data_IF_022322538623
#
_entry.id   IF_022322538623
#
_cell.length_a   1.000
_cell.length_b   1.000
_cell.length_c   1.000
_cell.angle_alpha   90.00
_cell.angle_beta   90.00
_cell.angle_gamma   90.00
#
_symmetry.space_group_name_H-M   'P 1'
#
loop_
_entity.id
_entity.type
_entity.pdbx_description
1 polymer ?
#
# COMPACT_ATOMS: atom_id res chain seq x y z
N UNK A 1 1.68 12.22 -8.31
CA UNK A 1 2.34 12.02 -7.27
C UNK A 1 3.23 10.82 -7.70
N UNK A 2 4.23 10.74 -8.15
CA UNK A 2 5.06 9.58 -8.09
C UNK A 2 5.52 8.82 -6.59
N UNK A 3 5.79 8.17 -6.36
CA UNK A 3 6.01 7.09 -5.17
C UNK A 3 7.04 7.97 -4.29
N UNK A 4 8.28 8.75 -5.03
CA UNK A 4 9.01 9.25 -4.28
C UNK A 4 8.68 10.47 -3.86
N UNK A 5 7.84 10.96 -4.44
CA UNK A 5 6.93 12.20 -4.07
C UNK A 5 6.54 12.31 -2.92
N UNK A 6 5.66 11.03 -2.21
CA UNK A 6 4.37 11.06 -1.63
C UNK A 6 5.43 10.91 -0.34
N UNK A 7 5.73 11.80 0.34
CA UNK A 7 6.46 11.67 2.05
C UNK A 7 5.24 12.79 2.27
N UNK A 8 5.45 12.16 3.88
CA UNK A 8 4.01 13.06 4.41
C UNK A 8 4.26 14.36 5.27
N UNK A 9 5.62 15.16 4.40
CA UNK A 9 5.53 16.59 4.76
C UNK A 9 5.38 17.55 3.94
N UNK A 10 4.16 17.38 2.98
CA UNK A 10 3.64 18.31 2.49
C UNK A 10 2.91 19.06 3.03
N UNK A 11 2.70 20.66 3.64
CA UNK A 11 1.97 21.17 4.07
C UNK A 11 0.96 21.85 2.68
N UNK A 12 0.01 20.74 2.31
CA UNK A 12 -1.67 20.89 1.66
C UNK A 12 -2.35 20.44 2.49
N UNK A 13 -3.18 21.73 2.60
CA UNK A 13 -4.38 21.89 3.05
C UNK A 13 -5.70 21.03 2.40
N UNK A 14 -5.70 19.72 3.12
CA UNK A 14 -6.53 19.00 2.29
C UNK A 14 -8.06 19.65 2.80
N UNK A 15 -8.50 20.54 3.13
CA UNK A 15 -10.10 20.95 3.64
C UNK A 15 -10.18 21.68 2.73
N UNK A 16 -10.93 21.54 1.83
CA UNK A 16 -11.99 22.60 1.03
C UNK A 16 -12.96 23.15 2.22
N UNK A 17 -12.63 24.51 2.31
CA UNK A 17 -13.36 25.80 3.26
C UNK A 17 -14.99 25.89 2.06
N UNK A 18 -16.17 25.78 1.92
CA UNK A 18 -16.89 26.59 1.59
C UNK A 18 -17.01 27.71 1.98
N UNK A 19 -16.55 28.74 1.75
CA UNK A 19 -17.47 30.32 1.91
C UNK A 19 -17.03 31.38 0.89
N UNK A 20 -18.08 32.14 0.27
CA UNK A 20 -18.04 32.37 -1.16
C UNK A 20 -17.37 34.26 -0.71
N UNK A 21 -17.34 35.16 -1.63
CA UNK A 21 -17.12 36.12 -2.13
C UNK A 21 -15.21 36.96 -2.10
N UNK A 22 -15.28 36.94 -3.70
CA UNK A 22 -13.97 37.37 -3.68
C UNK A 22 -13.36 37.01 -5.29
N UNK A 23 -13.84 37.79 -6.16
CA UNK A 23 -13.11 37.77 -7.75
C UNK A 23 -11.60 37.70 -7.99
N UNK A 24 -10.86 36.98 -7.45
CA UNK A 24 -9.40 37.08 -7.70
C UNK A 24 -9.39 35.63 -8.37
N UNK A 25 -8.58 35.90 -9.43
CA UNK A 25 -8.05 34.64 -10.73
C UNK A 25 -7.17 33.95 -9.97
N UNK A 26 -7.76 32.70 -9.55
CA UNK A 26 -6.96 31.50 -8.75
C UNK A 26 -6.47 30.85 -10.25
N UNK A 27 -4.81 31.13 -9.63
CA UNK A 27 -4.61 30.26 -10.84
C UNK A 27 -4.88 28.88 -10.89
N UNK A 28 -4.80 27.86 -12.28
CA UNK A 28 -5.43 26.12 -11.93
C UNK A 28 -4.88 25.52 -10.97
N UNK A 29 -5.78 25.63 -9.39
CA UNK A 29 -5.33 24.47 -8.88
C UNK A 29 -5.30 23.13 -9.69
N UNK A 30 -3.77 23.10 -9.72
CA UNK A 30 -3.15 21.50 -10.44
C UNK A 30 -3.40 20.92 -9.54
N UNK A 31 -4.75 20.25 -9.53
CA UNK A 31 -4.89 18.79 -8.39
C UNK A 31 -4.20 17.71 -9.04
N UNK A 32 -3.25 17.46 -7.98
CA UNK A 32 -2.15 16.39 -8.54
C UNK A 32 -2.60 15.10 -8.41
N UNK A 33 -2.58 14.22 -9.09
CA UNK A 33 -3.61 12.70 -8.68
C UNK A 33 -2.34 11.72 -8.32
N UNK A 34 -2.67 10.78 -7.95
CA UNK A 34 -1.95 9.09 -7.21
C UNK A 34 -1.84 8.62 -7.68
N UNK A 35 -0.45 7.96 -8.09
CA UNK A 35 -0.18 6.88 -9.14
C UNK A 35 -1.49 5.58 -9.05
N UNK A 36 -2.06 5.75 -8.13
CA UNK A 36 -3.61 4.43 -7.42
C UNK A 36 -4.53 5.45 -8.69
N UNK A 37 -4.80 6.62 -8.29
CA UNK A 37 -5.82 7.23 -9.41
C UNK A 37 -5.85 7.39 -10.56
N UNK A 38 -4.41 7.34 -10.88
CA UNK A 38 -4.12 7.33 -12.44
C UNK A 38 -4.40 5.77 -12.69
N UNK A 39 -3.84 3.99 -12.10
CA UNK A 39 -3.95 3.22 -12.23
C UNK A 39 -5.62 2.92 -12.82
N UNK A 40 -6.49 3.57 -11.43
CA UNK A 40 -7.90 3.63 -11.49
C UNK A 40 -8.53 3.72 -13.09
N UNK A 41 -8.29 5.36 -13.49
CA UNK A 41 -8.52 5.85 -14.52
C UNK A 41 -8.29 4.77 -15.99
N UNK A 42 -6.69 4.25 -16.14
CA UNK A 42 -6.67 3.62 -16.91
C UNK A 42 -7.28 2.22 -17.23
N UNK A 43 -7.94 1.46 -15.80
CA UNK A 43 -8.72 0.10 -15.91
C UNK A 43 -10.19 0.70 -16.17
N UNK A 44 -10.55 1.80 -15.96
CA UNK A 44 -11.94 2.05 -16.06
C UNK A 44 -11.72 2.83 -17.77
N UNK A 45 -11.15 3.08 -18.19
CA UNK A 45 -10.58 3.28 -19.57
C UNK A 45 -10.72 2.50 -20.93
N UNK A 46 -10.28 1.60 -19.97
CA UNK A 46 -10.00 -0.42 -20.53
C UNK A 46 -11.54 -0.79 -20.40
N UNK A 47 -12.25 -0.38 -20.02
CA UNK A 47 -13.79 -1.54 -20.08
C UNK A 47 -13.81 -2.15 -18.39
N UNK A 48 -12.56 -2.34 -17.98
CA UNK A 48 -12.64 -2.94 -16.59
C UNK A 48 -13.42 -2.24 -15.41
N UNK A 49 -14.33 -2.80 -14.73
CA UNK A 49 -15.07 -2.31 -13.57
C UNK A 49 -14.43 -2.48 -12.21
N UNK A 50 -13.63 -2.75 -12.35
CA UNK A 50 -12.86 -3.00 -11.02
C UNK A 50 -10.95 -3.14 -11.02
N UNK A 51 -10.50 -2.45 -10.38
CA UNK A 51 -9.06 -2.51 -10.09
C UNK A 51 -8.68 -3.82 -9.13
N UNK A 52 -7.29 -4.52 -9.88
CA UNK A 52 -7.10 -5.93 -8.72
C UNK A 52 -6.74 -5.38 -7.74
N UNK A 53 -6.15 -6.20 -6.97
CA UNK A 53 -5.71 -5.55 -5.04
C UNK A 53 -4.10 -5.18 -5.86
N UNK A 54 -4.01 -4.18 -5.45
CA UNK A 54 -2.74 -3.88 -5.84
C UNK A 54 -1.71 -3.48 -4.49
N UNK A 55 -0.62 -4.33 -4.25
CA UNK A 55 0.15 -4.69 -3.65
C UNK A 55 1.75 -2.98 -3.80
N UNK A 56 1.99 -1.75 -3.18
CA UNK A 56 2.96 -1.54 -3.14
C UNK A 56 3.93 -1.86 -1.80
N UNK A 57 5.14 -2.33 -2.79
CA UNK A 57 5.99 -2.39 -1.87
C UNK A 57 7.15 -1.32 -2.21
N UNK A 58 7.16 -0.81 -0.60
CA UNK A 58 8.85 0.41 -0.84
C UNK A 58 9.77 -1.45 -0.35
N UNK A 59 11.06 -1.10 -0.88
CA UNK A 59 11.83 -2.10 -0.80
C UNK A 59 13.40 -0.88 -0.19
N UNK A 60 12.80 0.30 -0.53
CA UNK A 60 14.23 1.47 -0.21
C UNK A 60 13.79 1.46 1.51
N UNK A 61 14.40 2.16 2.34
CA UNK A 61 14.04 2.50 3.08
C UNK A 61 14.26 4.21 2.58
N UNK A 62 12.49 4.63 2.89
CA UNK A 62 12.40 5.68 2.30
C UNK A 62 10.65 6.21 3.03
N UNK A 63 10.76 6.93 3.30
CA UNK A 63 9.21 7.70 4.06
C UNK A 63 7.60 7.79 3.43
N UNK A 64 8.10 7.52 2.04
CA UNK A 64 7.20 7.74 1.25
C UNK A 64 5.91 6.51 1.55
N UNK A 65 4.43 7.39 1.22
CA UNK A 65 3.19 6.94 1.56
C UNK A 65 2.73 7.03 0.70
N UNK A 66 2.49 6.41 -0.88
CA UNK A 66 1.53 6.70 -2.15
C UNK A 66 0.19 6.48 -1.66
N UNK A 67 -0.05 5.94 -1.14
CA UNK A 67 -1.56 5.65 -0.44
C UNK A 67 -2.07 5.51 0.72
N UNK A 68 -2.96 6.07 1.39
CA UNK A 68 -3.54 6.13 2.32
C UNK A 68 -3.44 4.16 3.37
N UNK A 69 -3.01 4.27 4.56
CA UNK A 69 -2.99 2.98 4.84
C UNK A 69 -4.58 2.45 4.58
N UNK A 70 -5.65 2.86 4.82
CA UNK A 70 -6.92 1.92 5.20
C UNK A 70 -7.64 2.23 3.54
N UNK A 71 -6.42 2.73 2.23
CA UNK A 71 -7.32 2.49 0.87
C UNK A 71 -7.62 1.26 0.41
N UNK A 72 -8.79 1.04 0.57
CA UNK A 72 -9.84 -0.17 0.32
C UNK A 72 -9.01 -1.27 -1.39
N UNK A 73 -8.45 -2.28 -1.27
CA UNK A 73 -8.14 -2.53 -3.08
C UNK A 73 -6.61 -2.45 -2.58
N UNK A 74 -6.06 -2.04 -2.10
CA UNK A 74 -4.08 -1.53 -1.85
C UNK A 74 -3.50 -1.55 -0.57
N UNK A 75 -2.64 -2.77 -0.57
CA UNK A 75 -1.53 -2.70 0.49
C UNK A 75 -0.50 -2.41 0.45
N UNK A 76 0.17 -1.63 1.12
CA UNK A 76 1.56 -1.06 1.31
C UNK A 76 2.29 -1.82 2.42
N UNK A 77 3.74 -2.20 2.00
CA UNK A 77 4.50 -3.42 2.19
C UNK A 77 5.44 -2.44 2.26
N UNK A 78 6.44 -2.21 3.44
CA UNK A 78 7.78 -1.61 3.35
C UNK A 78 9.00 -2.30 4.03
N UNK A 79 10.15 -1.95 3.43
CA UNK A 79 11.37 -2.86 4.02
C UNK A 79 11.81 -4.17 3.13
N UNK A 80 12.68 -5.16 2.98
CA UNK A 80 13.20 -5.75 2.09
C UNK A 80 13.60 -7.18 3.00
N UNK A 81 13.03 -8.29 3.55
CA UNK A 81 13.54 -9.09 3.45
C UNK A 81 13.16 -10.32 2.54
N UNK A 82 14.19 -11.10 2.45
CA UNK A 82 14.19 -12.44 1.97
C UNK A 82 13.02 -13.39 1.57
N UNK A 83 12.87 -14.00 2.66
CA UNK A 83 12.72 -14.83 3.72
C UNK A 83 10.55 -13.86 3.59
N UNK A 84 10.28 -12.40 3.44
CA UNK A 84 9.10 -12.11 2.81
C UNK A 84 8.63 -12.48 1.83
N UNK A 85 9.79 -11.61 0.61
CA UNK A 85 9.42 -12.11 -0.81
C UNK A 85 9.55 -13.54 -1.39
N UNK A 86 10.16 -14.33 -0.32
CA UNK A 86 9.49 -15.93 -0.70
C UNK A 86 8.16 -16.45 -0.39
N UNK A 87 7.91 -15.84 0.65
CA UNK A 87 6.42 -16.36 0.98
C UNK A 87 5.43 -15.38 -0.18
N UNK A 88 5.90 -14.33 -0.30
CA UNK A 88 4.75 -13.22 -1.31
C UNK A 88 4.87 -13.95 -2.59
N UNK A 89 6.04 -14.61 -3.20
CA UNK A 89 6.31 -15.50 -4.13
C UNK A 89 4.92 -17.23 -4.74
N UNK A 90 5.56 -17.24 -3.16
CA UNK A 90 5.19 -18.84 -3.22
C UNK A 90 3.60 -18.88 -3.45
N UNK A 91 2.51 -17.94 -3.81
CA UNK A 91 1.40 -17.70 -3.98
C UNK A 91 0.81 -17.93 -2.73
N UNK A 92 0.68 -17.96 -1.80
CA UNK A 92 -0.04 -17.80 -0.84
C UNK A 92 -1.42 -17.03 -0.93
N UNK A 93 -2.51 -17.62 0.00
CA UNK A 93 -3.61 -17.16 -0.73
C UNK A 93 -3.30 -15.96 0.75
N UNK A 94 -3.83 -14.37 0.06
CA UNK A 94 -3.37 -13.18 1.17
C UNK A 94 -4.21 -13.34 2.27
N UNK A 95 -5.31 -14.04 2.17
CA UNK A 95 -5.95 -14.09 3.54
C UNK A 95 -5.46 -15.45 4.15
N UNK A 96 -4.13 -15.96 4.23
CA UNK A 96 -3.55 -16.96 4.53
C UNK A 96 -2.15 -16.14 5.32
N UNK A 97 -2.34 -14.87 4.65
CA UNK A 97 -0.56 -13.62 4.84
C UNK A 97 -0.97 -13.09 6.53
N UNK A 98 -1.20 -14.01 7.71
CA UNK A 98 -1.59 -13.38 9.18
C UNK A 98 -0.09 -14.01 9.74
N UNK A 99 0.29 -12.75 10.68
CA UNK A 99 1.15 -13.24 11.31
C UNK A 99 1.65 -14.67 11.91
N UNK A 100 0.41 -15.09 12.49
CA UNK A 100 0.36 -16.43 12.95
C UNK A 100 0.18 -17.26 12.28
N UNK A 101 -0.15 -17.41 10.59
CA UNK A 101 0.01 -18.21 9.56
C UNK A 101 1.51 -18.45 9.18
N UNK A 102 2.31 -17.20 9.00
CA UNK A 102 3.57 -16.97 8.45
C UNK A 102 4.36 -17.98 9.77
N UNK A 103 4.36 -17.90 11.11
CA UNK A 103 5.08 -17.96 12.41
C UNK A 103 4.38 -19.85 11.99
N UNK A 104 3.16 -19.96 12.51
CA UNK A 104 3.32 -21.53 11.53
C UNK A 104 3.88 -22.40 10.65
N UNK A 105 3.65 -21.85 9.50
CA UNK A 105 3.98 -22.23 8.46
C UNK A 105 5.88 -22.31 8.79
N UNK A 106 6.67 -21.18 9.01
CA UNK A 106 8.26 -21.21 9.48
C UNK A 106 8.55 -21.78 10.67
N UNK A 107 7.44 -22.49 11.51
CA UNK A 107 8.08 -23.73 12.30
C UNK A 107 7.44 -25.54 12.53
N UNK A 108 7.11 -25.57 10.75
CA UNK A 108 6.16 -26.70 10.56
C UNK A 108 7.27 -27.90 9.54
N UNK A 109 8.32 -27.52 9.79
CA UNK A 109 9.94 -28.01 9.44
C UNK A 109 9.99 -29.29 10.59
N UNK A 110 10.36 -30.50 10.30
CA UNK A 110 10.72 -31.79 11.13
C UNK A 110 11.59 -31.36 12.01
N UNK A 111 12.72 -30.09 11.80
CA UNK A 111 13.49 -29.57 12.90
C UNK A 111 13.05 -29.22 14.25
N UNK A 112 11.83 -28.41 14.28
CA UNK A 112 10.69 -28.06 15.51
C UNK A 112 9.83 -29.31 16.06
N UNK A 113 9.86 -30.51 15.51
CA UNK A 113 9.03 -31.71 15.92
C UNK A 113 9.66 -31.72 17.50
N UNK A 114 10.43 -31.86 17.70
CA UNK A 114 11.21 -32.29 18.90
C UNK A 114 11.46 -31.45 19.86
N UNK A 115 10.88 -29.96 19.72
CA UNK A 115 10.71 -28.78 20.41
C UNK A 115 9.29 -29.47 21.71
N UNK A 116 9.64 -29.56 23.04
CA UNK A 116 8.62 -29.62 24.53
C UNK A 116 8.83 -28.11 25.06
N UNK A 117 7.60 -27.88 25.46
CA UNK A 117 7.59 -27.07 26.31
C UNK A 117 7.91 -27.75 28.15
N UNK A 118 9.08 -27.26 28.48
CA UNK A 118 8.60 -27.48 30.17
C UNK A 118 8.83 -26.56 30.79
N UNK A 119 7.94 -27.00 31.81
CA UNK A 119 7.48 -26.02 33.09
C UNK A 119 8.27 -25.77 33.73
#
# INVERSE_FOLDING_TARGET
MEFNQASGKSNHSYYGGYYGYGQSRLAPVTTWETDYQVIQDKYRKSGYMKVPEIVFWNLRDSSSTPVLGQQKGVALVSGFSKNLLKLFLEGSDLSEFTPIRVMEKAIAGEGYNKLVVVD
#
